data_IF_714991749632
#
_entry.id   IF_714991749632
#
_cell.length_a   1.000
_cell.length_b   1.000
_cell.length_c   1.000
_cell.angle_alpha   90.00
_cell.angle_beta   90.00
_cell.angle_gamma   90.00
#
_symmetry.space_group_name_H-M   'P 1'
#
loop_
_entity.id
_entity.type
_entity.pdbx_description
1 polymer ?
#
# COMPACT_ATOMS: atom_id res chain seq x y z
N UNK A 1 -13.78 -14.12 34.78
CA UNK A 1 -13.28 -15.85 35.77
C UNK A 1 -13.02 -14.54 36.94
N UNK A 2 -11.81 -14.29 37.20
CA UNK A 2 -11.11 -13.49 38.45
C UNK A 2 -12.11 -12.67 39.09
N UNK A 3 -12.79 -11.68 38.82
CA UNK A 3 -13.70 -10.90 39.51
C UNK A 3 -15.18 -11.57 40.51
N UNK A 4 -15.30 -13.14 39.50
CA UNK A 4 -16.14 -13.86 40.35
C UNK A 4 -15.23 -14.60 41.59
N UNK A 5 -14.46 -15.14 41.33
CA UNK A 5 -13.51 -16.09 42.12
C UNK A 5 -13.15 -15.08 43.61
N UNK A 6 -12.57 -14.14 43.13
CA UNK A 6 -12.17 -13.18 44.07
C UNK A 6 -12.71 -12.14 45.05
N UNK A 7 -14.10 -11.61 44.38
CA UNK A 7 -15.61 -10.41 44.90
C UNK A 7 -16.49 -11.07 44.63
N UNK A 8 -16.32 -12.40 44.56
CA UNK A 8 -17.80 -12.86 44.41
C UNK A 8 -19.10 -12.28 43.98
N UNK A 9 -18.51 -11.25 42.68
CA UNK A 9 -18.98 -10.15 42.18
C UNK A 9 -20.31 -10.08 41.88
N UNK A 10 -20.82 -11.43 41.18
CA UNK A 10 -22.63 -11.90 40.74
C UNK A 10 -23.03 -12.66 42.07
N UNK A 11 -22.76 -13.10 42.92
CA UNK A 11 -23.01 -13.67 43.55
C UNK A 11 -23.88 -13.05 44.86
N UNK A 12 -23.04 -12.08 45.16
CA UNK A 12 -22.94 -10.47 46.30
C UNK A 12 -24.38 -9.82 45.58
N UNK A 13 -24.89 -9.52 47.00
CA UNK A 13 -26.50 -8.64 46.77
C UNK A 13 -26.77 -7.61 46.01
N UNK A 14 -28.03 -7.47 45.67
CA UNK A 14 -28.68 -6.88 44.49
C UNK A 14 -27.63 -5.45 43.92
N UNK A 15 -26.57 -4.56 45.15
CA UNK A 15 -26.01 -3.59 44.88
C UNK A 15 -25.27 -3.49 43.55
N UNK A 16 -24.30 -4.65 43.75
CA UNK A 16 -22.97 -4.86 42.16
C UNK A 16 -24.10 -5.12 40.88
N UNK A 17 -25.18 -5.29 40.70
CA UNK A 17 -26.16 -5.34 39.89
C UNK A 17 -26.21 -3.70 39.24
N UNK A 18 -26.23 -3.21 39.91
CA UNK A 18 -26.36 -1.42 39.70
C UNK A 18 -24.92 -1.01 39.15
N UNK A 19 -24.10 -1.64 39.97
CA UNK A 19 -22.49 -1.34 39.64
C UNK A 19 -22.02 -1.69 38.18
N UNK A 20 -22.70 -2.72 37.77
CA UNK A 20 -22.70 -3.60 37.06
C UNK A 20 -23.04 -2.90 35.31
N UNK A 21 -24.01 -2.33 35.75
CA UNK A 21 -25.02 -1.79 35.11
C UNK A 21 -24.53 -0.43 34.75
N UNK A 22 -23.88 -0.02 35.65
CA UNK A 22 -22.53 1.37 35.68
C UNK A 22 -21.61 1.50 34.62
N UNK A 23 -20.78 0.21 34.71
CA UNK A 23 -19.62 -0.33 34.27
C UNK A 23 -19.92 -0.40 32.74
N UNK A 24 -20.98 -1.24 32.58
CA UNK A 24 -21.37 -1.48 31.07
C UNK A 24 -21.77 -0.25 30.62
N UNK A 25 -22.43 0.88 30.85
CA UNK A 25 -22.44 2.29 30.67
C UNK A 25 -21.27 2.96 30.30
N UNK A 26 -20.34 2.88 30.56
CA UNK A 26 -18.82 3.71 30.94
C UNK A 26 -18.28 2.73 29.99
N UNK A 27 -17.97 1.57 29.91
CA UNK A 27 -18.00 0.66 28.71
C UNK A 27 -18.19 1.25 27.01
N UNK A 28 -19.73 1.31 27.59
CA UNK A 28 -20.18 1.60 26.03
C UNK A 28 -19.80 3.10 25.65
N UNK A 29 -19.76 3.89 26.44
CA UNK A 29 -19.21 5.57 25.85
C UNK A 29 -17.53 5.67 26.02
N UNK A 30 -17.35 4.96 26.41
CA UNK A 30 -15.56 5.32 26.81
C UNK A 30 -15.23 4.41 25.38
N UNK A 31 -15.74 3.38 24.67
CA UNK A 31 -15.52 2.75 23.75
C UNK A 31 -16.13 3.21 22.08
N UNK A 32 -17.21 3.87 22.31
CA UNK A 32 -17.90 4.91 21.26
C UNK A 32 -16.67 6.04 20.74
N UNK A 33 -16.78 6.24 22.36
CA UNK A 33 -15.92 8.00 22.05
C UNK A 33 -13.96 7.64 21.92
N UNK A 34 -13.51 7.10 22.72
CA UNK A 34 -11.50 7.07 22.61
C UNK A 34 -11.62 5.42 22.27
N UNK A 35 -12.46 4.31 21.75
CA UNK A 35 -12.18 3.27 21.40
C UNK A 35 -11.01 2.28 22.11
N UNK A 36 -10.93 3.20 23.42
CA UNK A 36 -9.94 2.32 24.63
C UNK A 36 -10.62 2.76 26.11
N UNK A 37 -11.14 1.66 26.83
CA UNK A 37 -11.42 1.89 28.13
C UNK A 37 -10.52 0.86 28.88
N UNK A 38 -10.49 1.60 30.55
CA UNK A 38 -9.81 1.09 31.84
C UNK A 38 -10.70 1.14 32.85
N UNK A 39 -11.21 -0.41 33.36
CA UNK A 39 -12.19 -0.28 34.21
C UNK A 39 -11.27 -0.50 35.40
N UNK A 40 -11.64 0.25 36.37
CA UNK A 40 -10.90 -0.41 38.28
C UNK A 40 -11.93 -0.25 38.43
N UNK A 41 -11.90 -1.89 39.54
CA UNK A 41 -12.88 -2.40 40.41
C UNK A 41 -12.37 -3.18 41.53
N UNK A 42 -12.18 -2.10 42.63
CA UNK A 42 -11.22 -2.62 43.56
C UNK A 42 -9.76 -3.05 43.14
N UNK A 43 -9.44 -4.20 43.41
CA UNK A 43 -7.60 -4.15 43.44
C UNK A 43 -7.80 -4.81 41.76
N UNK A 44 -8.50 -4.83 40.94
CA UNK A 44 -8.92 -5.25 39.16
C UNK A 44 -9.34 -4.41 38.67
N UNK A 45 -7.94 -3.93 37.54
CA UNK A 45 -7.89 -3.09 36.13
C UNK A 45 -8.17 -4.11 35.02
N UNK A 46 -9.05 -3.52 34.79
CA UNK A 46 -9.57 -4.53 33.28
C UNK A 46 -9.54 -3.38 31.94
N UNK A 47 -8.29 -3.78 31.34
CA UNK A 47 -8.47 -2.90 30.36
C UNK A 47 -8.98 -3.26 28.66
N UNK A 48 -9.58 -2.58 28.18
CA UNK A 48 -10.35 -2.83 26.85
C UNK A 48 -10.26 -2.11 25.49
N UNK A 49 -9.58 -2.73 24.86
CA UNK A 49 -9.08 -1.48 23.51
C UNK A 49 -9.34 -2.32 22.25
N UNK A 50 -10.67 -1.25 21.48
CA UNK A 50 -10.69 -1.87 20.33
C UNK A 50 -10.08 -1.48 19.23
N UNK A 51 -9.13 -3.21 18.55
CA UNK A 51 -8.13 -2.75 17.67
C UNK A 51 -8.71 -2.92 16.32
N UNK A 52 -8.48 -2.19 15.61
CA UNK A 52 -8.81 -2.47 14.02
C UNK A 52 -8.05 -3.45 13.44
N UNK A 53 -8.55 -4.50 12.93
CA UNK A 53 -8.26 -5.69 11.89
C UNK A 53 -8.24 -5.02 10.29
N UNK A 54 -6.84 -4.58 10.35
CA UNK A 54 -6.99 -4.80 8.85
C UNK A 54 -6.44 -5.94 8.27
N UNK A 55 -7.09 -6.20 7.20
CA UNK A 55 -7.25 -7.26 6.15
C UNK A 55 -5.24 -7.96 6.05
N UNK A 56 -5.38 -8.73 5.86
CA UNK A 56 -3.83 -9.15 5.48
C UNK A 56 -3.11 -8.82 4.15
N UNK A 57 -2.35 -8.21 4.36
CA UNK A 57 -1.17 -7.61 3.60
C UNK A 57 -1.19 -8.97 2.15
N UNK A 58 -1.25 -8.29 0.88
CA UNK A 58 -0.38 -9.27 0.19
C UNK A 58 1.23 -9.95 0.22
N UNK A 59 1.43 -10.76 -0.05
CA UNK A 59 2.83 -11.29 -0.06
C UNK A 59 3.71 -9.93 -1.05
N UNK A 60 5.08 -9.48 -0.09
CA UNK A 60 5.72 -8.49 -0.90
C UNK A 60 6.87 -9.42 -1.93
N UNK A 61 7.04 -9.01 -3.29
CA UNK A 61 7.25 -9.91 -3.78
C UNK A 61 8.96 -8.94 -4.29
N UNK A 62 10.23 -9.38 -4.54
CA UNK A 62 11.58 -9.17 -4.16
C UNK A 62 11.55 -8.12 -5.42
N UNK A 63 10.71 -7.61 -6.42
CA UNK A 63 10.52 -6.91 -7.19
C UNK A 63 9.91 -5.96 -7.46
N UNK A 64 9.13 -5.40 -6.53
CA UNK A 64 8.25 -4.76 -5.81
C UNK A 64 9.17 -3.43 -5.46
N UNK A 65 8.51 -2.29 -5.34
CA UNK A 65 9.12 -0.72 -4.87
C UNK A 65 8.06 -0.52 -3.99
N UNK A 66 8.63 -0.31 -2.63
CA UNK A 66 8.09 0.09 -1.57
C UNK A 66 8.24 2.20 -2.02
N UNK A 67 7.01 2.53 -1.73
CA UNK A 67 6.85 4.10 -1.63
C UNK A 67 6.29 4.69 -0.57
N UNK A 68 6.41 5.66 0.10
CA UNK A 68 5.37 6.46 1.41
C UNK A 68 4.31 7.42 0.51
N UNK A 69 3.28 6.84 1.26
CA UNK A 69 1.78 7.87 1.10
C UNK A 69 2.45 9.08 1.43
N UNK A 70 2.66 9.46 2.81
CA UNK A 70 2.91 10.70 3.27
C UNK A 70 4.31 11.16 3.31
N UNK A 71 4.82 12.37 4.06
CA UNK A 71 6.38 12.72 4.02
C UNK A 71 7.06 11.89 5.05
N UNK A 72 8.00 11.65 4.89
CA UNK A 72 8.93 10.67 5.59
C UNK A 72 9.15 11.43 6.94
N UNK A 73 8.85 12.59 7.24
CA UNK A 73 8.80 13.47 8.32
C UNK A 73 8.02 13.22 9.17
N UNK A 74 7.19 12.52 8.97
CA UNK A 74 5.94 12.30 9.90
C UNK A 74 6.34 10.98 10.84
N UNK A 75 7.32 10.09 10.54
CA UNK A 75 7.46 8.96 11.08
C UNK A 75 8.67 8.59 11.38
N UNK A 76 8.26 9.83 12.72
CA UNK A 76 9.49 9.74 13.86
C UNK A 76 10.39 8.68 14.36
N UNK A 77 11.74 8.44 14.19
CA UNK A 77 12.18 7.16 13.93
C UNK A 77 11.97 6.71 15.41
N UNK A 78 11.91 7.37 16.87
CA UNK A 78 12.07 6.40 18.22
C UNK A 78 11.06 5.78 18.29
N UNK A 79 10.11 5.46 17.77
CA UNK A 79 9.17 4.18 18.13
C UNK A 79 8.97 3.41 17.11
N UNK A 80 10.00 3.43 16.39
CA UNK A 80 10.03 2.31 15.25
C UNK A 80 11.11 1.28 16.05
N UNK A 81 10.46 -0.32 15.31
CA UNK A 81 12.05 -1.56 15.47
C UNK A 81 13.08 -1.12 14.92
N UNK A 82 14.20 -1.82 15.06
CA UNK A 82 15.52 -1.77 14.61
C UNK A 82 15.35 -1.72 13.35
N UNK A 83 14.59 -3.19 12.82
CA UNK A 83 14.77 -3.10 11.19
C UNK A 83 13.95 -2.46 10.57
N UNK A 84 12.81 -1.75 10.86
CA UNK A 84 12.14 -0.40 10.31
C UNK A 84 13.17 0.67 10.12
N UNK A 85 13.62 0.89 11.22
CA UNK A 85 14.38 1.81 11.19
C UNK A 85 15.69 2.10 10.53
N UNK A 86 16.73 0.73 10.20
CA UNK A 86 17.40 0.50 9.06
C UNK A 86 16.87 0.43 7.41
N UNK A 87 15.49 -0.04 7.22
CA UNK A 87 15.11 -0.10 5.88
C UNK A 87 14.64 1.27 5.61
N UNK A 88 14.25 1.91 6.42
CA UNK A 88 13.17 3.16 5.89
C UNK A 88 14.14 4.37 5.57
N UNK A 89 15.27 4.25 5.69
CA UNK A 89 16.20 5.52 4.82
C UNK A 89 16.53 5.18 3.48
N UNK A 90 16.41 4.12 3.22
CA UNK A 90 16.67 3.35 1.62
C UNK A 90 15.46 3.17 1.10
N UNK A 91 14.51 2.96 1.45
CA UNK A 91 12.72 3.65 0.70
C UNK A 91 12.96 4.75 0.12
N UNK A 92 13.35 5.22 -1.62
CA UNK A 92 13.61 5.90 -2.07
C UNK A 92 12.36 5.85 -3.11
N UNK A 93 11.22 5.12 -2.98
CA UNK A 93 10.50 4.90 -4.17
C UNK A 93 10.64 4.86 -5.50
N UNK A 94 12.00 4.33 -5.75
CA UNK A 94 12.68 3.73 -6.89
C UNK A 94 13.56 2.13 -6.85
N UNK A 95 14.04 1.77 -5.31
CA UNK A 95 14.66 0.68 -5.27
C UNK A 95 13.69 -0.06 -5.02
N UNK A 96 13.91 -1.20 -5.85
CA UNK A 96 13.04 -2.75 -5.53
C UNK A 96 13.61 -3.45 -4.15
N UNK A 97 12.58 -3.73 -3.59
CA UNK A 97 13.05 -4.73 -2.12
C UNK A 97 14.21 -5.45 -2.09
N UNK A 98 14.59 -6.03 -3.10
CA UNK A 98 16.25 -6.63 -3.06
C UNK A 98 17.27 -6.23 -3.31
N UNK A 99 16.79 -5.04 -4.07
CA UNK A 99 18.57 -3.82 -4.01
C UNK A 99 18.62 -3.03 -2.05
N UNK A 100 16.93 -2.60 -1.84
CA UNK A 100 17.12 -2.46 -0.37
C UNK A 100 17.74 -3.23 0.36
N UNK A 101 17.51 -4.30 0.44
CA UNK A 101 17.86 -5.57 1.29
C UNK A 101 19.54 -5.43 1.06
N UNK A 102 19.93 -5.34 -0.07
CA UNK A 102 21.24 -5.57 -0.09
C UNK A 102 21.94 -3.55 0.49
N UNK A 103 21.22 -2.74 0.07
CA UNK A 103 21.98 -1.58 0.80
C UNK A 103 21.63 -1.31 1.99
N UNK A 104 20.92 -2.12 2.87
CA UNK A 104 20.75 -2.18 4.35
C UNK A 104 21.42 -3.31 4.75
N UNK A 105 22.23 -3.77 4.50
CA UNK A 105 22.90 -5.11 4.83
C UNK A 105 21.73 -5.72 5.61
N UNK A 106 20.81 -6.17 5.34
CA UNK A 106 19.60 -6.72 5.65
C UNK A 106 19.04 -8.12 4.79
N UNK A 107 19.04 -9.41 5.64
CA UNK A 107 18.62 -10.47 4.99
C UNK A 107 17.04 -9.73 4.37
N UNK A 108 16.89 -10.49 2.98
CA UNK A 108 15.78 -9.98 1.97
C UNK A 108 14.60 -10.42 2.96
N UNK A 109 14.24 -11.82 2.96
CA UNK A 109 13.24 -12.06 3.89
C UNK A 109 12.72 -11.32 5.21
N UNK A 110 13.68 -10.71 5.78
CA UNK A 110 13.18 -10.03 6.69
C UNK A 110 12.83 -8.48 6.27
N UNK A 111 13.42 -8.32 5.40
CA UNK A 111 13.06 -6.63 4.80
C UNK A 111 11.83 -6.86 3.87
N UNK A 112 11.18 -8.04 3.58
CA UNK A 112 10.26 -8.13 2.92
C UNK A 112 9.05 -8.65 3.71
N UNK A 113 9.53 -8.78 5.47
CA UNK A 113 8.27 -8.84 6.55
C UNK A 113 8.38 -7.64 6.85
N UNK A 114 9.48 -7.16 6.91
CA UNK A 114 8.95 -5.55 7.24
C UNK A 114 8.31 -4.63 6.48
N UNK A 115 8.79 -4.46 5.14
CA UNK A 115 7.66 -3.87 4.06
C UNK A 115 6.32 -3.98 4.09
N UNK A 116 6.08 -6.21 4.40
CA UNK A 116 4.54 -5.93 4.55
C UNK A 116 3.77 -5.44 5.72
N UNK A 117 4.48 -5.39 7.14
CA UNK A 117 4.29 -4.60 8.23
C UNK A 117 3.96 -3.16 7.92
N UNK A 118 4.60 -2.50 7.25
CA UNK A 118 4.73 -1.25 6.34
C UNK A 118 3.23 -0.99 5.73
N UNK A 119 3.11 -2.15 5.14
CA UNK A 119 1.66 -1.86 4.03
C UNK A 119 0.54 -1.90 4.74
N UNK A 120 0.47 -2.97 6.17
CA UNK A 120 -0.38 -3.53 6.91
C UNK A 120 -1.04 -2.08 7.40
N UNK A 121 -0.23 -1.35 7.94
CA UNK A 121 -0.31 -0.04 8.62
C UNK A 121 -0.45 0.76 7.43
N UNK A 122 -0.62 1.02 6.64
CA UNK A 122 -0.67 1.87 5.52
C UNK A 122 0.26 2.93 5.42
N UNK A 123 1.37 2.70 5.87
CA UNK A 123 2.42 3.58 5.68
C UNK A 123 2.91 3.86 4.32
N UNK A 124 3.44 2.60 3.51
CA UNK A 124 3.80 2.26 2.60
C UNK A 124 3.01 1.44 1.38
N UNK A 125 3.28 1.87 0.13
CA UNK A 125 2.29 1.30 -1.13
C UNK A 125 3.39 0.63 -1.99
N UNK A 126 3.06 -0.62 -2.11
CA UNK A 126 3.86 -1.14 -3.32
C UNK A 126 3.81 -1.27 -4.74
N UNK A 127 4.71 -0.52 -5.44
CA UNK A 127 4.48 -0.99 -7.01
C UNK A 127 5.36 -1.15 -7.60
N UNK A 128 5.10 -1.93 -8.95
CA UNK A 128 5.40 -2.52 -9.68
C UNK A 128 7.22 -1.72 -9.86
N UNK A 129 8.15 -2.37 -10.01
CA UNK A 129 9.40 -1.62 -10.83
C UNK A 129 9.18 -1.31 -12.07
N UNK A 130 9.85 -0.11 -12.46
CA UNK A 130 9.77 0.75 -13.63
C UNK A 130 11.00 -0.07 -14.31
N UNK A 131 10.57 -0.67 -15.61
CA UNK A 131 11.28 -0.88 -17.12
C UNK A 131 10.84 -0.40 -17.91
N UNK A 132 11.40 -0.03 -19.13
CA UNK A 132 10.92 0.41 -20.65
C UNK A 132 9.90 -0.39 -20.92
N UNK A 133 10.52 -1.47 -20.87
CA UNK A 133 10.26 -2.45 -21.63
C UNK A 133 8.56 -2.54 -21.18
N UNK A 134 8.29 -2.65 -19.87
CA UNK A 134 6.81 -2.41 -19.20
C UNK A 134 5.38 -1.94 -20.21
N UNK A 135 4.83 -2.54 -20.21
CA UNK A 135 3.43 -2.15 -21.04
C UNK A 135 2.59 -1.28 -19.40
N UNK A 136 1.97 -0.15 -20.01
CA UNK A 136 1.23 -0.08 -18.96
C UNK A 136 -0.28 0.53 -19.88
N UNK A 137 -1.56 0.41 -19.28
CA UNK A 137 -2.72 0.80 -19.33
C UNK A 137 -3.32 1.55 -18.78
N UNK A 138 -4.17 2.67 -19.19
CA UNK A 138 -5.00 3.30 -18.79
C UNK A 138 -6.08 3.10 -17.93
N UNK A 139 -6.79 3.38 -16.94
CA UNK A 139 -7.70 2.90 -16.18
C UNK A 139 -8.94 4.08 -16.31
N UNK A 140 -9.88 3.68 -16.07
CA UNK A 140 -11.30 4.59 -16.27
C UNK A 140 -11.38 6.33 -14.94
N UNK A 141 -10.18 5.90 -14.02
CA UNK A 141 -9.89 6.94 -13.45
C UNK A 141 -9.17 8.13 -13.56
N UNK A 142 -8.37 7.71 -15.14
CA UNK A 142 -8.11 8.91 -15.42
C UNK A 142 -8.82 10.18 -15.91
N UNK A 143 -10.13 9.87 -15.92
CA UNK A 143 -11.45 10.70 -15.95
C UNK A 143 -10.91 11.94 -14.65
N UNK A 144 -10.90 11.29 -13.66
CA UNK A 144 -10.73 11.57 -12.20
C UNK A 144 -9.34 12.92 -12.69
N UNK A 145 -8.82 12.78 -12.80
CA UNK A 145 -7.64 13.15 -13.09
C UNK A 145 -7.78 14.84 -14.01
N UNK A 146 -8.95 14.55 -14.37
CA UNK A 146 -9.52 16.08 -15.51
C UNK A 146 -10.47 16.99 -14.71
N UNK A 147 -11.43 15.94 -13.83
CA UNK A 147 -12.17 16.83 -12.95
C UNK A 147 -11.38 17.89 -11.99
N UNK A 148 -10.70 16.51 -11.36
CA UNK A 148 -9.85 17.47 -10.01
C UNK A 148 -8.28 17.93 -10.21
N UNK A 149 -8.75 19.33 -10.06
CA UNK A 149 -7.38 20.53 -9.80
C UNK A 149 -6.63 20.43 -8.85
N UNK A 150 -7.14 19.71 -7.59
CA UNK A 150 -5.97 19.81 -6.37
C UNK A 150 -5.22 18.34 -7.14
N UNK A 151 -5.57 17.19 -7.39
CA UNK A 151 -4.82 16.22 -8.35
C UNK A 151 -4.25 16.58 -9.59
N UNK A 152 -4.73 17.66 -10.50
CA UNK A 152 -3.67 18.08 -11.53
C UNK A 152 -2.07 18.79 -11.09
N UNK A 153 -2.39 19.68 -9.80
CA UNK A 153 -1.38 20.24 -9.44
C UNK A 153 -0.33 19.34 -8.74
N UNK A 154 -0.73 18.17 -8.05
CA UNK A 154 -0.37 17.09 -7.60
C UNK A 154 0.69 16.34 -8.46
N UNK A 155 0.05 16.46 -9.62
CA UNK A 155 0.63 15.41 -10.68
C UNK A 155 1.44 16.24 -11.43
N UNK A 156 1.53 17.86 -11.55
CA UNK A 156 1.91 18.17 -12.59
C UNK A 156 3.66 18.47 -11.67
N UNK A 157 3.59 18.52 -10.16
CA UNK A 157 4.53 19.36 -9.56
C UNK A 157 5.69 17.55 -9.27
N UNK A 158 4.55 16.74 -9.24
CA UNK A 158 5.39 15.44 -9.08
C UNK A 158 5.48 14.80 -10.29
N UNK A 159 5.44 15.07 -11.25
CA UNK A 159 5.93 14.08 -12.73
C UNK A 159 6.84 15.14 -13.12
N UNK A 160 7.29 16.78 -13.37
CA UNK A 160 7.99 17.95 -13.97
C UNK A 160 9.36 17.47 -13.22
N UNK A 161 10.05 17.13 -14.27
CA UNK A 161 11.34 17.12 -14.23
C UNK A 161 12.35 18.15 -13.17
N UNK A 162 11.37 19.41 -12.86
CA UNK A 162 11.99 20.74 -12.04
C UNK A 162 11.01 21.53 -11.67
N UNK A 163 11.04 21.43 -10.54
CA UNK A 163 9.85 22.97 -10.23
C UNK A 163 9.97 23.95 -10.96
N UNK A 164 11.15 24.38 -11.69
CA UNK A 164 11.48 25.68 -12.00
C UNK A 164 10.71 25.56 -13.52
N UNK A 165 10.44 24.65 -13.94
CA UNK A 165 9.83 23.92 -15.36
C UNK A 165 8.69 23.43 -15.16
N UNK A 166 7.77 23.59 -14.79
CA UNK A 166 6.56 22.79 -14.77
C UNK A 166 6.42 22.16 -15.97
N UNK A 167 5.82 20.87 -16.18
CA UNK A 167 5.38 20.72 -17.43
C UNK A 167 3.71 20.99 -17.69
N UNK A 168 3.44 21.03 -18.57
CA UNK A 168 1.81 21.16 -18.96
C UNK A 168 1.31 19.94 -19.19
N UNK A 169 -0.07 20.21 -18.16
CA UNK A 169 -0.76 19.39 -17.97
C UNK A 169 -1.71 17.95 -19.19
N UNK A 170 -1.92 19.13 -20.12
CA UNK A 170 -2.41 18.69 -21.38
C UNK A 170 -0.94 17.43 -22.07
N UNK A 171 0.27 17.80 -21.97
CA UNK A 171 1.14 17.18 -22.33
C UNK A 171 1.17 15.50 -21.69
N UNK A 172 1.04 15.71 -20.11
CA UNK A 172 1.17 14.96 -19.06
C UNK A 172 0.11 13.84 -19.71
N UNK A 173 -1.38 14.38 -19.71
CA UNK A 173 -2.47 13.64 -20.20
C UNK A 173 -2.13 13.07 -21.41
N UNK A 174 -1.76 14.05 -22.68
CA UNK A 174 -1.86 12.91 -23.61
C UNK A 174 -0.73 11.67 -23.84
N UNK A 175 0.43 11.78 -22.86
CA UNK A 175 1.26 10.56 -22.29
C UNK A 175 -0.08 9.64 -22.04
N UNK A 176 -0.89 9.91 -20.65
CA UNK A 176 -1.87 8.66 -20.41
C UNK A 176 -2.16 8.13 -21.49
N UNK A 177 -2.64 9.01 -22.27
CA UNK A 177 -3.90 8.89 -23.30
C UNK A 177 -3.41 7.63 -24.28
N UNK A 178 -1.76 7.55 -24.39
CA UNK A 178 -1.51 6.90 -25.41
C UNK A 178 -0.56 5.83 -24.78
N UNK A 179 -1.03 5.54 -23.48
CA UNK A 179 -0.91 4.71 -22.95
C UNK A 179 -2.05 3.07 -23.04
N UNK A 180 -1.42 2.03 -24.26
CA UNK A 180 -2.76 1.11 -24.35
C UNK A 180 -2.30 0.06 -24.35
N UNK A 181 -2.67 -0.67 -24.26
CA UNK A 181 -3.02 -2.67 -24.82
C UNK A 181 -1.73 -2.92 -25.73
N UNK A 182 -0.47 -3.02 -25.90
CA UNK A 182 0.24 -3.19 -26.65
C UNK A 182 1.31 -2.25 -26.59
N UNK A 183 1.79 -0.48 -26.59
CA UNK A 183 2.43 -0.30 -26.43
C UNK A 183 3.23 0.13 -25.15
N UNK A 184 4.97 0.10 -25.34
CA UNK A 184 5.77 -0.60 -24.43
C UNK A 184 6.26 1.15 -23.67
N UNK A 185 6.38 1.60 -22.79
CA UNK A 185 7.05 2.40 -22.31
C UNK A 185 8.46 3.19 -23.02
N UNK A 186 9.05 2.23 -23.54
CA UNK A 186 10.15 2.57 -24.56
C UNK A 186 9.80 3.15 -25.70
N UNK A 187 8.32 2.58 -26.47
CA UNK A 187 8.12 3.12 -27.77
C UNK A 187 7.18 4.36 -27.58
N UNK A 188 6.74 4.24 -26.61
CA UNK A 188 6.13 5.51 -26.08
C UNK A 188 6.98 6.40 -26.09
N UNK A 189 8.48 6.67 -25.13
CA UNK A 189 9.14 7.54 -25.04
C UNK A 189 9.70 7.86 -26.25
N UNK A 190 10.02 6.95 -27.30
CA UNK A 190 10.69 7.31 -28.43
C UNK A 190 9.51 7.78 -29.57
N UNK A 191 8.24 8.03 -29.14
CA UNK A 191 7.19 8.83 -30.08
C UNK A 191 6.75 10.18 -29.76
N UNK A 192 6.87 10.30 -28.23
CA UNK A 192 6.79 11.65 -27.43
C UNK A 192 7.81 12.65 -26.44
N UNK A 193 9.16 11.80 -27.06
CA UNK A 193 10.22 12.58 -26.69
C UNK A 193 9.80 13.06 -25.12
N UNK A 194 9.62 12.46 -23.90
CA UNK A 194 9.69 12.95 -22.66
C UNK A 194 10.27 13.86 -22.38
N UNK A 195 12.03 13.69 -22.77
CA UNK A 195 12.76 15.20 -22.53
C UNK A 195 12.47 16.29 -23.10
N UNK A 196 12.02 16.81 -24.19
CA UNK A 196 11.49 17.85 -25.05
C UNK A 196 10.42 18.46 -24.18
N UNK A 197 9.51 17.27 -23.76
CA UNK A 197 8.12 17.83 -22.47
C UNK A 197 8.43 17.97 -21.50
N UNK A 198 9.74 17.90 -20.85
CA UNK A 198 9.93 18.25 -19.42
C UNK A 198 9.43 17.54 -18.28
N UNK A 199 9.21 16.42 -18.74
CA UNK A 199 8.08 15.39 -17.93
C UNK A 199 9.27 14.23 -17.62
N UNK A 200 9.62 14.19 -16.26
CA UNK A 200 10.26 12.61 -15.75
C UNK A 200 9.33 11.30 -15.98
N UNK A 201 9.38 10.14 -16.61
CA UNK A 201 9.34 9.11 -16.68
C UNK A 201 8.75 8.36 -15.91
N UNK A 202 10.05 8.01 -15.17
CA UNK A 202 9.96 7.39 -13.93
C UNK A 202 8.59 8.08 -13.01
N UNK A 203 8.81 8.88 -12.68
CA UNK A 203 7.92 10.09 -11.41
C UNK A 203 6.55 10.01 -11.96
N UNK A 204 6.51 10.22 -13.34
CA UNK A 204 5.35 10.57 -13.77
C UNK A 204 4.64 8.59 -13.85
N UNK A 205 5.09 7.52 -13.70
CA UNK A 205 4.29 6.12 -14.13
C UNK A 205 4.37 5.88 -12.50
N UNK A 206 5.23 5.84 -11.92
CA UNK A 206 5.57 6.52 -10.00
C UNK A 206 3.86 7.11 -9.82
N UNK A 207 3.83 7.99 -10.08
CA UNK A 207 2.40 8.72 -9.41
C UNK A 207 1.18 8.35 -10.51
N UNK A 208 0.86 8.03 -11.33
CA UNK A 208 0.25 7.16 -12.26
C UNK A 208 0.01 5.63 -11.34
N UNK A 209 0.92 5.15 -10.51
CA UNK A 209 0.36 3.82 -10.52
C UNK A 209 0.18 4.08 -9.04
N UNK A 210 0.39 4.95 -8.05
CA UNK A 210 0.16 5.49 -7.04
C UNK A 210 -1.73 5.89 -6.66
N UNK A 211 -1.64 6.96 -7.92
CA UNK A 211 -3.26 7.36 -8.02
C UNK A 211 -4.25 6.15 -8.34
N UNK A 212 -3.78 4.99 -8.89
CA UNK A 212 -4.11 3.94 -10.09
C UNK A 212 -4.84 4.76 -10.95
N UNK A 213 -4.02 5.64 -11.53
CA UNK A 213 -4.42 6.51 -12.94
C UNK A 213 -4.34 5.04 -14.18
N UNK A 214 -3.53 4.54 -14.12
CA UNK A 214 -2.63 3.20 -15.12
C UNK A 214 -2.35 1.85 -14.16
N UNK A 215 -2.63 0.79 -14.65
CA UNK A 215 -2.39 -0.47 -14.51
C UNK A 215 -1.04 -1.25 -14.84
N UNK A 216 -0.41 -1.70 -14.51
CA UNK A 216 1.03 -2.58 -15.72
C UNK A 216 0.14 -4.01 -15.96
N UNK A 217 0.30 -4.20 -17.13
CA UNK A 217 -0.28 -5.01 -17.96
C UNK A 217 1.04 -6.11 -18.13
N UNK A 218 0.68 -7.20 -17.54
CA UNK A 218 1.05 -8.74 -17.57
C UNK A 218 1.04 -9.58 -18.21
N UNK A 219 2.26 -10.12 -19.41
CA UNK A 219 1.74 -11.00 -20.27
C UNK A 219 2.19 -12.60 -19.47
N UNK A 220 1.68 -13.24 -19.61
CA UNK A 220 1.70 -14.71 -19.21
C UNK A 220 1.82 -15.84 -20.13
N UNK A 221 2.38 -16.28 -20.62
CA UNK A 221 3.08 -17.58 -21.39
C UNK A 221 1.40 -18.30 -21.04
N UNK A 222 0.57 -19.30 -21.65
CA UNK A 222 -0.34 -19.83 -21.44
C UNK A 222 0.30 -21.23 -22.00
N UNK A 223 0.29 -22.36 -21.41
CA UNK A 223 0.41 -23.73 -22.05
C UNK A 223 -0.55 -24.22 -22.75
N UNK A 224 -0.72 -24.38 -23.55
CA UNK A 224 -1.56 -25.25 -24.27
C UNK A 224 -1.27 -26.33 -24.61
N UNK A 225 -2.42 -27.44 -23.95
CA UNK A 225 -1.75 -28.83 -24.19
C UNK A 225 -2.73 -29.07 -25.28
N UNK A 226 -1.40 -29.75 -26.02
CA UNK A 226 -1.41 -30.46 -27.60
C UNK A 226 -2.75 -31.78 -26.93
N UNK A 227 -4.10 -31.96 -27.54
CA UNK A 227 -4.90 -33.05 -27.55
C UNK A 227 -4.17 -33.14 -28.86
N UNK A 228 -3.11 -34.26 -28.78
CA UNK A 228 -2.80 -35.12 -29.54
C UNK A 228 -4.00 -36.44 -29.57
N UNK A 229 -5.03 -36.29 -30.87
CA UNK A 229 -5.68 -37.21 -31.06
C UNK A 229 -4.93 -38.73 -31.57
N UNK A 230 -4.65 -39.20 -30.84
CA UNK A 230 -4.44 -40.63 -31.01
C UNK A 230 -5.33 -40.91 -31.34
N UNK A 231 -5.61 -40.70 -33.15
CA UNK A 231 -6.03 -41.49 -34.55
C UNK A 231 -5.11 -43.32 -34.36
N UNK A 232 -6.68 -43.92 -33.50
CA UNK A 232 -6.16 -45.42 -33.37
C UNK A 232 -6.26 -45.75 -34.86
N UNK A 233 -5.19 -46.09 -35.56
CA UNK A 233 -4.74 -46.71 -36.56
C UNK A 233 -5.20 -48.44 -36.39
N UNK A 234 -6.74 -48.90 -36.34
CA UNK A 234 -7.11 -50.37 -36.56
C UNK A 234 -6.78 -50.69 -37.66
N UNK A 235 -5.40 -50.72 -38.59
CA UNK A 235 -5.78 -51.84 -39.25
C UNK A 235 -4.82 -53.29 -39.33
N UNK A 236 -5.98 -54.60 -39.36
CA UNK A 236 -5.46 -55.75 -39.82
C UNK A 236 -5.46 -56.54 -38.33
#
# INVERSE_FOLDING_TARGET
MALEVENCFLSSGSDDKSRLAEMLKQVMRDLNSHKMCTLTEGTMTTHLKVVRLAAEPKPVLDHQVPIFLEDKEVYCSDQWDLTTQQVLPYIDGFNHVARIAAEADVENNLVKSCVQNLVYYGVVTLIPIFQYSNIYATTPKLKKLAEDHVLQQRCIAYASKSPRQPAYLRDIYRMYANMTHGTSMRDLCQRLNPQNLRINERRLVQFGLIETLIRRVYKYPIHIKSTRRDVDENEE
#
